data_IF_904367262336
#
_entry.id   IF_904367262336
#
_cell.length_a   1.000
_cell.length_b   1.000
_cell.length_c   1.000
_cell.angle_alpha   90.00
_cell.angle_beta   90.00
_cell.angle_gamma   90.00
#
_symmetry.space_group_name_H-M   'P 1'
#
loop_
_entity.id
_entity.type
_entity.pdbx_description
1 polymer ?
#
# COMPACT_ATOMS: atom_id res chain seq x y z
N UNK A 1 1.68 -49.09 -33.42
CA UNK A 1 0.88 -47.63 -33.69
C UNK A 1 0.22 -47.58 -35.11
N UNK A 2 -0.02 -48.38 -35.85
CA UNK A 2 -1.04 -48.45 -37.08
C UNK A 2 -2.79 -48.72 -36.73
N UNK A 3 -2.62 -49.77 -35.35
CA UNK A 3 -3.66 -49.72 -34.93
C UNK A 3 -4.66 -48.84 -34.20
N UNK A 4 -3.92 -48.13 -33.36
CA UNK A 4 -4.47 -47.14 -32.40
C UNK A 4 -4.84 -45.45 -33.58
N UNK A 5 -3.86 -45.61 -34.71
CA UNK A 5 -4.10 -44.33 -35.77
C UNK A 5 -5.34 -44.97 -36.46
N UNK A 6 -5.66 -46.38 -37.02
CA UNK A 6 -7.10 -46.49 -37.75
C UNK A 6 -8.16 -46.14 -36.96
N UNK A 7 -7.94 -46.67 -35.81
CA UNK A 7 -8.58 -46.80 -34.52
C UNK A 7 -9.17 -45.44 -34.22
N UNK A 8 -8.54 -44.67 -34.70
CA UNK A 8 -8.59 -42.92 -33.77
C UNK A 8 -9.14 -42.24 -35.24
N UNK A 9 -9.21 -42.62 -36.21
CA UNK A 9 -9.56 -42.17 -37.99
C UNK A 9 -10.77 -42.84 -38.37
N UNK A 10 -11.12 -44.10 -37.87
CA UNK A 10 -12.42 -45.34 -38.15
C UNK A 10 -13.21 -44.45 -37.67
N UNK A 11 -13.15 -43.99 -36.25
CA UNK A 11 -13.93 -43.54 -35.40
C UNK A 11 -13.39 -41.90 -35.16
N UNK A 12 -12.96 -41.03 -36.26
CA UNK A 12 -12.45 -39.76 -35.83
C UNK A 12 -14.16 -38.59 -35.58
N UNK A 13 -15.51 -38.73 -35.91
CA UNK A 13 -16.28 -37.94 -35.01
C UNK A 13 -16.80 -38.08 -33.74
N UNK A 14 -16.44 -39.16 -33.09
CA UNK A 14 -16.82 -39.51 -31.70
C UNK A 14 -15.44 -38.83 -31.20
N UNK A 15 -14.08 -38.96 -31.72
CA UNK A 15 -12.89 -38.32 -31.03
C UNK A 15 -12.88 -36.37 -31.47
N UNK A 16 -13.67 -36.23 -32.27
CA UNK A 16 -13.61 -34.40 -32.03
C UNK A 16 -14.31 -33.91 -31.52
N UNK A 17 -15.87 -34.87 -31.26
CA UNK A 17 -17.14 -34.62 -30.68
C UNK A 17 -16.54 -34.75 -28.93
N UNK A 18 -15.70 -35.36 -28.61
CA UNK A 18 -15.14 -35.73 -27.17
C UNK A 18 -14.79 -34.62 -27.46
N UNK A 19 -13.39 -34.15 -28.14
CA UNK A 19 -12.47 -33.00 -27.65
C UNK A 19 -12.95 -31.88 -27.62
N UNK A 20 -14.37 -31.61 -29.01
CA UNK A 20 -15.00 -30.56 -28.13
C UNK A 20 -15.88 -30.11 -27.24
N UNK A 21 -16.29 -31.61 -26.60
CA UNK A 21 -17.39 -31.31 -25.36
C UNK A 21 -15.85 -31.07 -24.37
N UNK A 22 -15.01 -31.78 -24.69
CA UNK A 22 -13.61 -31.14 -22.99
C UNK A 22 -13.46 -30.00 -23.48
N UNK A 23 -13.08 -29.29 -24.86
CA UNK A 23 -12.86 -27.90 -24.90
C UNK A 23 -14.12 -27.00 -24.24
N UNK A 24 -15.40 -27.53 -24.43
CA UNK A 24 -16.29 -26.43 -23.75
C UNK A 24 -16.60 -26.67 -22.36
N UNK A 25 -15.99 -28.12 -21.62
CA UNK A 25 -15.86 -28.34 -20.00
C UNK A 25 -14.62 -27.32 -19.87
N UNK A 26 -13.83 -27.07 -20.10
CA UNK A 26 -12.43 -26.60 -19.65
C UNK A 26 -12.89 -24.60 -19.97
N UNK A 27 -13.85 -24.10 -20.65
CA UNK A 27 -14.18 -23.21 -20.82
C UNK A 27 -14.94 -22.64 -19.84
N UNK A 28 -15.64 -23.56 -19.71
CA UNK A 28 -16.85 -23.34 -18.58
C UNK A 28 -16.06 -22.82 -16.77
N UNK A 29 -14.42 -23.45 -16.92
CA UNK A 29 -14.18 -23.47 -15.91
C UNK A 29 -12.87 -22.10 -16.40
N UNK A 30 -12.82 -21.76 -17.38
CA UNK A 30 -12.00 -20.14 -17.22
C UNK A 30 -12.17 -18.95 -16.41
N UNK A 31 -13.60 -18.53 -16.24
CA UNK A 31 -13.70 -17.38 -15.01
C UNK A 31 -13.81 -17.95 -13.72
N UNK A 32 -13.07 -19.21 -13.71
CA UNK A 32 -12.86 -19.69 -11.96
C UNK A 32 -11.19 -19.60 -11.66
N UNK A 33 -10.47 -19.41 -12.85
CA UNK A 33 -9.12 -19.67 -12.98
C UNK A 33 -8.38 -18.11 -12.28
N UNK A 34 -7.52 -18.73 -11.36
CA UNK A 34 -7.09 -17.39 -10.71
C UNK A 34 -5.52 -17.70 -11.14
N UNK A 35 -4.62 -16.59 -11.54
CA UNK A 35 -3.40 -16.64 -11.75
C UNK A 35 -2.96 -15.72 -10.41
N UNK A 36 -2.60 -16.65 -9.81
CA UNK A 36 -1.26 -16.42 -8.50
C UNK A 36 -0.28 -15.87 -8.96
N UNK A 37 -0.07 -14.01 -8.97
CA UNK A 37 0.56 -14.09 -9.35
C UNK A 37 1.52 -12.92 -8.35
N UNK A 38 1.33 -13.48 -6.90
CA UNK A 38 1.82 -12.69 -5.98
C UNK A 38 3.30 -12.80 -5.50
N UNK A 39 3.84 -11.79 -4.94
CA UNK A 39 5.05 -11.96 -4.74
C UNK A 39 5.57 -13.02 -3.51
N UNK A 40 4.22 -13.04 -3.27
CA UNK A 40 4.20 -14.29 -2.12
C UNK A 40 4.95 -15.89 -2.42
N UNK A 41 4.11 -16.19 -3.54
CA UNK A 41 4.83 -17.27 -4.58
C UNK A 41 6.23 -17.37 -4.71
N UNK A 42 6.90 -15.88 -5.06
CA UNK A 42 8.32 -16.51 -5.05
C UNK A 42 9.09 -16.47 -3.71
N UNK A 43 8.62 -16.52 -2.80
CA UNK A 43 8.93 -16.67 -1.10
C UNK A 43 9.42 -18.64 -1.10
N UNK A 44 9.96 -18.50 -0.29
CA UNK A 44 10.41 -20.46 -0.07
C UNK A 44 9.26 -20.83 0.86
N UNK A 45 8.43 -21.43 0.54
CA UNK A 45 7.53 -22.52 1.80
C UNK A 45 8.12 -23.05 2.90
N UNK A 46 7.17 -22.16 4.11
CA UNK A 46 7.56 -22.94 5.16
C UNK A 46 8.72 -22.36 5.84
N UNK A 47 9.34 -21.06 5.40
CA UNK A 47 10.47 -20.25 5.82
C UNK A 47 10.61 -19.92 7.19
N UNK A 48 11.28 -20.20 8.20
CA UNK A 48 11.22 -19.24 9.78
C UNK A 48 11.28 -17.75 9.39
N UNK A 49 12.59 -17.19 8.77
CA UNK A 49 12.57 -16.12 8.75
C UNK A 49 10.86 -15.56 8.95
N UNK A 50 10.71 -15.68 7.65
CA UNK A 50 9.60 -14.71 7.29
C UNK A 50 8.41 -15.27 8.23
N UNK A 51 8.35 -16.55 8.93
CA UNK A 51 7.44 -16.52 10.05
C UNK A 51 7.56 -15.60 11.23
N UNK A 52 8.89 -15.33 11.96
CA UNK A 52 9.46 -14.40 12.77
C UNK A 52 8.96 -12.79 12.29
N UNK A 53 9.52 -12.99 10.97
CA UNK A 53 9.04 -11.62 10.29
C UNK A 53 7.40 -11.09 10.51
N UNK A 54 6.68 -12.00 10.48
CA UNK A 54 5.05 -11.76 10.50
C UNK A 54 4.81 -11.64 11.88
N UNK A 55 5.31 -12.33 12.93
CA UNK A 55 5.28 -12.28 14.31
C UNK A 55 5.65 -11.02 14.78
N UNK A 56 6.68 -10.91 14.45
CA UNK A 56 7.25 -9.02 15.51
C UNK A 56 6.72 -8.29 14.22
N UNK A 57 6.48 -8.24 12.82
CA UNK A 57 5.35 -7.25 12.78
C UNK A 57 3.81 -7.42 13.02
N UNK A 58 3.40 -8.58 13.34
CA UNK A 58 2.23 -7.97 14.21
C UNK A 58 2.28 -8.02 15.70
N UNK A 59 3.27 -8.20 16.42
CA UNK A 59 3.81 -7.91 17.83
C UNK A 59 3.88 -6.25 17.91
N UNK A 60 4.45 -5.74 17.08
CA UNK A 60 5.53 -4.13 17.30
C UNK A 60 4.52 -3.52 16.21
N UNK A 61 3.19 -3.98 15.50
CA UNK A 61 2.64 -2.82 14.55
C UNK A 61 3.98 -3.04 13.56
N UNK A 62 3.21 -3.63 11.79
CA UNK A 62 3.92 -3.02 10.18
C UNK A 62 2.28 -2.65 10.39
N UNK A 63 2.31 -1.36 9.59
CA UNK A 63 1.58 -0.83 8.78
C UNK A 63 1.76 -0.67 7.88
N UNK A 64 0.96 -1.44 6.45
CA UNK A 64 0.95 -1.66 5.33
C UNK A 64 0.34 0.28 4.48
N UNK A 65 1.11 0.54 4.19
CA UNK A 65 1.36 2.14 3.49
C UNK A 65 1.36 2.18 2.12
N UNK A 66 0.90 3.07 1.36
CA UNK A 66 1.21 3.42 0.23
C UNK A 66 1.69 5.06 0.47
N UNK A 67 3.26 5.19 -0.32
CA UNK A 67 3.49 6.87 -0.56
C UNK A 67 2.83 7.43 -2.00
N UNK A 68 2.04 8.60 -1.56
CA UNK A 68 1.75 9.43 -3.03
C UNK A 68 2.57 10.75 -3.00
N UNK A 69 2.84 10.79 -4.32
CA UNK A 69 4.27 12.18 -4.66
C UNK A 69 2.55 12.98 -5.20
N UNK A 70 2.62 13.72 -4.70
CA UNK A 70 1.90 15.02 -4.74
C UNK A 70 2.61 16.22 -5.52
N UNK A 71 2.25 16.70 -6.89
CA UNK A 71 2.79 17.66 -7.35
C UNK A 71 1.94 18.64 -8.08
N UNK A 72 1.86 19.69 -7.54
CA UNK A 72 0.98 20.96 -8.07
C UNK A 72 1.88 21.55 -8.86
N UNK A 73 0.58 22.29 -9.90
CA UNK A 73 0.93 23.07 -11.36
C UNK A 73 0.79 24.52 -10.31
N UNK A 74 1.05 24.83 -9.06
CA UNK A 74 1.18 26.11 -8.58
C UNK A 74 2.19 25.89 -7.41
N UNK A 75 2.68 27.10 -6.98
CA UNK A 75 3.27 26.83 -5.53
C UNK A 75 2.81 26.01 -4.55
N UNK A 76 3.49 25.31 -3.82
CA UNK A 76 3.01 24.38 -2.73
C UNK A 76 2.22 25.80 -1.14
N UNK A 77 3.24 26.57 -1.51
CA UNK A 77 2.81 27.39 -0.17
C UNK A 77 2.19 28.74 -0.27
N UNK A 78 0.76 28.10 -1.64
CA UNK A 78 -0.11 29.59 -1.73
C UNK A 78 -1.64 28.71 -0.85
N UNK A 79 -2.20 29.58 -0.28
CA UNK A 79 -3.84 29.36 0.13
C UNK A 79 -4.18 28.60 -1.06
N UNK A 80 -4.43 28.92 -2.33
CA UNK A 80 -4.97 27.84 -3.02
C UNK A 80 -4.68 26.52 -3.60
N UNK A 81 -3.39 26.36 -3.33
CA UNK A 81 -2.81 24.91 -3.67
C UNK A 81 -2.86 24.05 -2.09
N UNK A 82 -2.13 24.84 -1.20
CA UNK A 82 -2.52 24.37 0.28
C UNK A 82 -4.02 23.79 0.90
N UNK A 83 -5.75 24.55 0.01
CA UNK A 83 -6.75 24.66 0.30
C UNK A 83 -6.96 23.10 -0.42
N UNK A 84 -6.43 23.11 -1.90
CA UNK A 84 -6.30 21.93 -2.68
C UNK A 84 -5.60 20.40 -2.25
N UNK A 85 -4.56 20.63 -1.32
CA UNK A 85 -4.06 19.43 -0.34
C UNK A 85 -4.75 18.98 0.20
N UNK A 86 -5.23 20.14 1.02
CA UNK A 86 -6.02 19.96 2.66
C UNK A 86 -7.01 18.82 1.95
N UNK A 87 -8.48 18.87 1.02
CA UNK A 87 -9.52 19.00 0.15
C UNK A 87 -8.87 17.10 -0.44
N UNK A 88 -7.77 17.30 -0.76
CA UNK A 88 -7.43 15.86 -1.11
C UNK A 88 -7.36 15.25 0.00
N UNK A 89 -6.07 15.62 0.99
CA UNK A 89 -5.76 14.76 2.22
C UNK A 89 -7.50 14.27 2.45
N UNK A 90 -8.28 14.87 2.73
CA UNK A 90 -9.72 14.92 3.14
C UNK A 90 -10.47 13.59 2.47
N UNK A 91 -10.78 13.87 1.40
CA UNK A 91 -10.87 12.83 0.51
C UNK A 91 -10.30 11.29 0.31
N UNK A 92 -9.21 11.54 0.47
CA UNK A 92 -7.98 10.26 0.69
C UNK A 92 -8.61 9.59 2.33
N UNK A 93 -9.09 10.43 3.35
CA UNK A 93 -9.08 9.73 5.02
C UNK A 93 -10.58 9.35 4.50
N UNK A 94 -11.56 9.59 3.71
CA UNK A 94 -12.79 9.17 3.59
C UNK A 94 -12.95 7.51 2.42
N UNK A 95 -11.58 7.30 1.98
CA UNK A 95 -11.72 6.27 1.23
C UNK A 95 -11.55 4.75 2.03
N UNK A 96 -12.76 4.10 1.51
CA UNK A 96 -12.52 2.64 2.59
C UNK A 96 -10.97 2.15 2.68
N UNK A 97 -11.03 1.08 3.37
CA UNK A 97 -9.86 0.87 3.66
C UNK A 97 -8.53 1.38 3.67
N UNK A 98 -8.63 2.91 4.22
CA UNK A 98 -7.67 3.45 4.46
C UNK A 98 -7.69 4.05 6.10
N UNK A 99 -6.43 3.96 6.61
CA UNK A 99 -6.67 4.01 8.59
C UNK A 99 -6.45 5.69 8.72
N UNK A 100 -5.53 6.21 7.82
CA UNK A 100 -4.20 7.45 8.40
C UNK A 100 -4.28 8.02 7.20
N UNK A 101 -3.97 8.72 6.80
CA UNK A 101 -3.03 9.76 5.78
C UNK A 101 -2.20 11.28 6.51
N UNK A 102 -0.74 10.69 6.90
CA UNK A 102 0.13 11.41 6.67
C UNK A 102 0.39 12.85 5.69
N UNK A 103 0.17 13.85 6.56
CA UNK A 103 0.34 15.00 5.30
C UNK A 103 1.44 15.82 6.13
N UNK A 104 2.04 17.45 5.53
CA UNK A 104 2.39 18.22 5.76
C UNK A 104 1.78 18.70 7.07
N UNK A 105 0.81 18.82 6.85
CA UNK A 105 -0.30 19.24 7.76
C UNK A 105 -0.58 19.05 9.07
N UNK A 106 0.39 17.40 9.29
CA UNK A 106 0.29 17.02 10.73
C UNK A 106 1.74 16.67 11.32
N UNK A 107 2.53 17.12 11.06
CA UNK A 107 4.01 17.94 11.00
C UNK A 107 4.01 18.75 11.65
N UNK A 108 4.86 18.98 12.89
CA UNK A 108 5.08 20.09 13.85
C UNK A 108 6.11 20.85 12.76
N UNK A 109 5.82 22.27 12.93
CA UNK A 109 7.25 23.18 12.57
C UNK A 109 8.30 23.11 13.43
N UNK A 110 9.75 22.66 13.77
CA UNK A 110 9.96 22.65 14.99
C UNK A 110 11.07 23.97 14.81
N UNK A 111 11.21 24.55 14.03
CA UNK A 111 11.82 26.32 13.94
C UNK A 111 11.14 27.48 13.95
N UNK A 112 9.64 27.03 14.16
CA UNK A 112 8.79 28.20 13.70
C UNK A 112 8.50 29.43 14.71
N UNK A 113 9.08 28.78 16.27
CA UNK A 113 9.31 29.85 17.21
C UNK A 113 10.96 29.34 17.83
N UNK A 114 11.04 30.39 19.04
CA UNK A 114 12.79 30.26 19.25
C UNK A 114 12.01 29.47 20.56
N UNK A 115 11.06 28.45 20.87
CA UNK A 115 10.79 27.81 22.18
C UNK A 115 11.56 26.56 21.78
N UNK A 116 11.91 26.09 22.84
CA UNK A 116 13.03 24.33 23.34
C UNK A 116 11.75 23.46 22.74
N UNK A 117 12.34 22.40 22.23
CA UNK A 117 11.95 21.38 21.91
C UNK A 117 10.43 20.92 22.81
N UNK A 118 11.07 21.18 24.20
CA UNK A 118 10.01 20.79 25.33
C UNK A 118 8.81 21.97 25.65
N UNK A 119 8.88 22.60 24.88
CA UNK A 119 7.52 23.58 24.94
C UNK A 119 6.97 23.81 23.55
N UNK A 120 7.38 23.06 22.88
CA UNK A 120 7.03 22.49 21.33
C UNK A 120 6.37 21.33 21.64
N UNK A 121 6.66 20.58 22.43
CA UNK A 121 6.12 19.32 22.91
C UNK A 121 4.16 19.66 23.87
N UNK A 122 4.69 20.89 24.08
CA UNK A 122 3.29 21.24 24.71
C UNK A 122 2.41 21.51 23.67
N UNK A 123 3.04 22.85 22.63
CA UNK A 123 2.23 23.35 22.05
C UNK A 123 2.76 23.18 20.71
N UNK A 124 1.95 22.14 20.16
CA UNK A 124 2.25 22.32 18.56
C UNK A 124 2.46 22.57 17.81
N UNK A 125 2.72 23.40 17.13
CA UNK A 125 2.49 24.78 15.73
C UNK A 125 2.88 23.43 14.74
N UNK A 126 1.63 23.12 13.64
CA UNK A 126 1.88 22.91 12.36
C UNK A 126 0.89 23.49 11.25
N UNK A 127 1.22 23.52 10.37
CA UNK A 127 0.07 23.81 9.10
C UNK A 127 -0.50 23.92 9.33
N UNK A 128 -1.64 23.30 9.94
CA UNK A 128 -2.75 23.25 10.57
C UNK A 128 -3.75 24.39 11.27
N UNK A 129 -2.23 25.01 12.21
CA UNK A 129 -2.64 26.00 13.19
C UNK A 129 -2.90 27.62 12.65
N UNK A 130 -4.01 27.78 13.14
CA UNK A 130 -4.54 28.85 12.79
C UNK A 130 -3.65 29.95 12.73
N UNK A 131 -3.76 31.13 11.74
CA UNK A 131 -2.62 32.35 11.19
C UNK A 131 -1.11 31.93 11.26
N UNK A 132 -0.67 30.51 10.66
CA UNK A 132 0.51 30.40 10.49
C UNK A 132 1.04 31.36 9.73
N UNK A 133 2.36 31.51 9.27
CA UNK A 133 2.72 32.11 8.50
C UNK A 133 3.26 31.26 7.45
N UNK A 134 2.94 31.21 6.79
CA UNK A 134 3.28 30.42 5.17
C UNK A 134 4.71 30.29 4.80
N UNK A 135 5.24 31.59 5.13
CA UNK A 135 6.87 32.13 4.34
C UNK A 135 7.57 31.41 5.55
N UNK A 136 7.43 31.93 7.06
CA UNK A 136 8.28 30.72 7.95
C UNK A 136 8.37 29.23 7.64
N UNK A 137 7.08 28.94 7.71
CA UNK A 137 6.57 27.46 7.09
C UNK A 137 7.63 27.05 6.06
N UNK A 138 7.45 27.95 4.44
CA UNK A 138 7.99 27.09 3.48
C UNK A 138 10.04 27.37 3.94
N UNK A 139 10.08 28.09 4.99
CA UNK A 139 11.47 28.35 5.22
C UNK A 139 12.08 27.22 5.79
N UNK A 140 10.88 26.35 7.02
CA UNK A 140 10.96 25.39 7.84
C UNK A 140 11.62 23.75 6.60
N UNK A 141 10.56 23.93 5.78
CA UNK A 141 10.19 22.70 4.68
C UNK A 141 11.52 22.60 3.98
N UNK A 142 12.37 24.42 3.61
CA UNK A 142 13.33 24.04 2.91
C UNK A 142 14.89 23.82 3.14
N UNK A 143 14.92 24.02 4.52
CA UNK A 143 16.13 24.51 5.50
C UNK A 143 16.30 22.76 6.60
N UNK A 144 15.44 22.46 6.84
CA UNK A 144 15.16 21.38 8.06
C UNK A 144 15.21 20.18 7.05
N UNK A 145 16.41 19.27 7.44
CA UNK A 145 16.59 17.72 6.92
C UNK A 145 15.75 16.72 7.29
N UNK A 146 14.87 16.88 8.83
CA UNK A 146 13.67 15.78 8.91
C UNK A 146 12.85 15.87 8.41
N UNK A 147 12.53 17.40 7.36
CA UNK A 147 11.64 17.59 6.28
C UNK A 147 11.75 17.47 4.69
N UNK A 148 12.67 18.15 4.50
CA UNK A 148 13.36 18.37 3.29
C UNK A 148 14.10 16.92 2.69
N UNK A 149 13.38 16.95 1.57
CA UNK A 149 13.75 15.48 0.96
C UNK A 149 13.17 14.13 1.54
N UNK A 150 12.00 14.53 2.28
CA UNK A 150 11.54 13.27 3.01
C UNK A 150 9.47 13.31 3.17
N UNK A 151 9.59 14.61 3.07
CA UNK A 151 8.18 14.94 2.99
C UNK A 151 7.61 15.64 2.30
N UNK A 152 8.95 16.57 1.81
CA UNK A 152 8.88 17.17 0.31
C UNK A 152 10.11 17.45 -0.49
N UNK A 153 10.01 17.63 -1.52
CA UNK A 153 11.09 17.50 -2.23
C UNK A 153 12.29 18.46 -2.02
N UNK A 154 13.48 18.25 -2.80
CA UNK A 154 14.56 19.11 -2.19
C UNK A 154 14.31 20.46 -2.97
N UNK A 155 13.56 20.78 -4.06
CA UNK A 155 12.92 22.02 -5.01
C UNK A 155 11.45 22.48 -4.38
N UNK A 156 10.93 21.71 -4.07
CA UNK A 156 9.69 22.40 -2.69
C UNK A 156 8.79 22.45 -3.81
N UNK A 157 8.66 21.17 -4.87
CA UNK A 157 7.75 21.08 -5.76
C UNK A 157 6.97 20.10 -5.56
N UNK A 158 6.97 18.99 -4.86
CA UNK A 158 6.20 17.68 -4.83
C UNK A 158 6.26 17.36 -3.45
N UNK A 159 5.33 16.94 -2.87
CA UNK A 159 4.85 16.17 -1.38
C UNK A 159 4.73 15.17 -1.77
N UNK A 160 5.41 14.42 -0.38
CA UNK A 160 4.99 12.80 -0.46
C UNK A 160 3.95 13.08 0.61
N UNK A 161 2.77 12.30 0.97
CA UNK A 161 1.46 11.99 1.62
C UNK A 161 1.57 10.03 1.94
N UNK A 162 1.65 10.21 3.16
CA UNK A 162 1.57 8.38 3.37
C UNK A 162 0.68 8.29 3.77
N UNK A 163 0.09 7.03 3.15
CA UNK A 163 -1.27 6.65 3.47
C UNK A 163 -1.59 5.18 3.92
N UNK A 164 -1.78 5.12 5.22
CA UNK A 164 -1.52 4.08 6.18
C UNK A 164 -2.99 2.87 5.65
N UNK A 165 -3.10 1.44 5.51
CA UNK A 165 -3.84 1.00 5.16
C UNK A 165 -4.95 0.34 6.35
N UNK A 166 -5.88 -0.04 6.54
CA UNK A 166 -6.46 -0.61 7.20
C UNK A 166 -5.88 -2.08 7.73
N UNK A 167 -5.79 -2.50 8.82
CA UNK A 167 -5.43 -3.85 9.10
C UNK A 167 -6.47 -4.92 8.01
N UNK A 168 -6.25 -6.29 6.98
CA UNK A 168 -6.71 -7.56 6.84
C UNK A 168 -7.12 -8.31 7.88
N UNK A 169 -7.51 -8.28 8.63
CA UNK A 169 -8.42 -9.44 9.80
C UNK A 169 -8.51 -10.62 9.34
N UNK A 170 -9.19 -10.61 8.45
CA UNK A 170 -9.49 -11.76 7.84
C UNK A 170 -7.85 -12.55 7.38
N UNK A 171 -7.52 -11.81 6.59
CA UNK A 171 -5.70 -12.51 6.16
C UNK A 171 -5.09 -12.69 7.45
N UNK A 172 -5.08 -12.09 8.51
CA UNK A 172 -4.14 -12.06 9.46
C UNK A 172 -4.17 -13.31 10.36
N UNK A 173 -5.99 -13.73 10.49
CA UNK A 173 -6.57 -15.14 10.87
C UNK A 173 -6.11 -16.40 10.11
N UNK A 174 -6.36 -15.94 8.94
CA UNK A 174 -5.97 -17.31 7.81
C UNK A 174 -4.13 -17.88 7.99
N UNK A 175 -3.63 -16.70 7.70
CA UNK A 175 -1.97 -16.81 7.98
C UNK A 175 -1.53 -17.87 9.59
N UNK A 176 -2.17 -16.93 10.52
CA UNK A 176 -2.37 -17.38 11.70
C UNK A 176 -2.44 -19.15 11.74
N UNK A 177 -3.90 -19.23 11.18
CA UNK A 177 -4.14 -20.82 10.78
C UNK A 177 -3.41 -21.69 10.09
N UNK A 178 -2.65 -21.25 9.09
CA UNK A 178 -1.63 -21.74 8.45
C UNK A 178 -0.47 -22.50 9.43
N UNK A 179 0.54 -21.65 10.26
CA UNK A 179 1.07 -21.35 10.62
C UNK A 179 0.62 -22.69 12.22
N UNK A 180 -0.40 -22.55 12.77
CA UNK A 180 -0.80 -23.11 13.96
C UNK A 180 -1.06 -24.92 12.86
N UNK A 181 -1.14 -25.05 11.88
CA UNK A 181 -1.59 -26.57 11.43
C UNK A 181 0.00 -27.05 10.98
N UNK A 182 0.69 -26.25 10.17
CA UNK A 182 2.04 -26.39 10.32
C UNK A 182 2.95 -27.25 11.38
N UNK A 183 2.84 -26.46 12.36
CA UNK A 183 3.43 -26.99 13.79
C UNK A 183 2.75 -28.05 14.52
N UNK A 184 1.37 -28.14 13.90
CA UNK A 184 0.92 -29.53 14.69
C UNK A 184 1.35 -30.72 14.09
N UNK A 185 1.64 -30.48 12.71
CA UNK A 185 2.44 -31.92 11.81
C UNK A 185 3.61 -32.26 11.92
N UNK A 186 4.24 -31.82 13.45
CA UNK A 186 5.25 -31.85 13.44
C UNK A 186 5.46 -32.14 14.77
#
# INVERSE_FOLDING_TARGET
MNNIFNFLVDKSKFFIFLLFALSIISIIGLPRFQLDASSDTLLLDNDPDLKIYRENSRKYGSSDFLVIAFTPNKNIFTNETISLLENLVGKLKEVDGISNVLSLFDVPLLSYSEQSINELAENVVTLSTDDVDLTKAKYEFETNEVYRGLLISKDLKTIALQMTLKPNESYQKLISKRYELLDQKT
#
